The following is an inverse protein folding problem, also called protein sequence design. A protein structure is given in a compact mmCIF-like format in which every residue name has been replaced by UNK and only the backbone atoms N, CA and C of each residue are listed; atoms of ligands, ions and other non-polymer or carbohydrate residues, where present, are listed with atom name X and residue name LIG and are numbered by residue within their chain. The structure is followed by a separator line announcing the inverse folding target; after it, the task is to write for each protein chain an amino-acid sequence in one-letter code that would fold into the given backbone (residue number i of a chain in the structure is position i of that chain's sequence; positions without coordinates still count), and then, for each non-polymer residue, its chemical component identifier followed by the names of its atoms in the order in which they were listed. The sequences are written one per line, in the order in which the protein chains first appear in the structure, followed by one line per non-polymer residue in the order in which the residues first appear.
data_IF_403480063696
#
_entry.id   IF_403480063696
#
_cell.length_a   1.000
_cell.length_b   1.000
_cell.length_c   1.000
_cell.angle_alpha   90.00
_cell.angle_beta   90.00
_cell.angle_gamma   90.00
#
_symmetry.space_group_name_H-M   'P 1'
#
loop_
_entity.id
_entity.type
_entity.pdbx_description
1 polymer ?
#
# COMPACT_ATOMS: atom_id res chain seq x y z
N UNK A 1 -13.78 -29.33 -23.63
CA UNK A 1 -13.55 -29.21 -21.80
C UNK A 1 -12.60 -28.29 -21.99
N UNK A 2 -13.26 -27.21 -21.19
CA UNK A 2 -12.13 -26.07 -20.87
C UNK A 2 -12.88 -26.35 -19.46
N UNK A 3 -11.45 -26.83 -18.61
CA UNK A 3 -11.56 -27.62 -16.90
C UNK A 3 -10.14 -27.12 -16.11
N UNK A 4 -9.59 -26.34 -16.67
CA UNK A 4 -8.28 -25.61 -16.07
C UNK A 4 -8.72 -24.17 -15.54
N UNK A 5 -7.99 -23.43 -14.84
CA UNK A 5 -8.06 -22.07 -14.40
C UNK A 5 -6.42 -22.02 -14.15
N UNK A 6 -6.32 -21.01 -14.53
CA UNK A 6 -4.91 -20.16 -14.41
C UNK A 6 -4.77 -18.63 -14.39
N UNK A 7 -4.75 -18.21 -12.74
CA UNK A 7 -4.94 -17.01 -12.32
C UNK A 7 -3.65 -16.59 -11.55
N UNK A 8 -3.65 -15.49 -11.53
CA UNK A 8 -2.24 -14.73 -10.75
C UNK A 8 -2.74 -13.58 -10.34
N UNK A 9 -3.20 -13.40 -8.86
CA UNK A 9 -3.48 -12.35 -8.41
C UNK A 9 -1.78 -11.94 -7.07
N UNK A 10 -1.53 -10.17 -7.34
CA UNK A 10 -0.48 -9.76 -6.56
C UNK A 10 -1.02 -8.56 -6.09
N UNK A 11 -0.14 -8.05 -5.13
CA UNK A 11 -0.70 -6.50 -4.26
C UNK A 11 0.68 -7.01 -3.71
N UNK A 12 1.90 -5.40 -5.04
CA UNK A 12 2.78 -5.29 -4.62
C UNK A 12 3.38 -3.86 -4.97
N UNK A 13 4.47 -3.53 -4.96
CA UNK A 13 5.29 -2.02 -5.81
C UNK A 13 6.16 -2.22 -6.52
N UNK A 14 5.82 -1.63 -7.54
CA UNK A 14 6.87 -1.32 -9.03
C UNK A 14 8.42 -1.36 -8.81
N UNK A 15 9.44 -2.20 -8.84
CA UNK A 15 10.64 -1.73 -8.56
C UNK A 15 11.35 -0.79 -9.24
N UNK A 16 10.89 -0.70 -10.70
CA UNK A 16 11.50 0.46 -11.45
C UNK A 16 10.34 1.05 -12.17
N UNK A 17 10.41 2.27 -12.94
CA UNK A 17 9.21 2.93 -13.55
C UNK A 17 9.18 1.90 -15.03
N UNK A 18 7.53 1.22 -15.70
CA UNK A 18 7.31 1.13 -16.56
C UNK A 18 8.17 1.25 -18.07
N UNK A 19 8.36 -0.52 -18.25
CA UNK A 19 8.99 -0.39 -19.06
C UNK A 19 7.79 -0.56 -20.79
N UNK A 20 8.09 0.48 -21.70
CA UNK A 20 7.02 0.46 -22.94
C UNK A 20 7.69 0.17 -24.11
N UNK A 21 7.20 -0.70 -24.40
CA UNK A 21 7.25 -0.62 -26.09
C UNK A 21 6.48 -1.12 -27.14
N UNK A 22 6.51 -0.60 -28.23
CA UNK A 22 5.53 -0.22 -29.44
C UNK A 22 6.09 -1.88 -30.45
N UNK A 23 5.16 -2.67 -30.58
CA UNK A 23 5.07 -3.79 -31.44
C UNK A 23 5.32 -3.08 -32.77
N UNK A 24 5.39 -4.03 -33.95
CA UNK A 24 5.45 -3.08 -35.01
C UNK A 24 3.59 -3.18 -35.89
N UNK A 25 3.15 -3.26 -35.18
CA UNK A 25 1.49 -3.21 -34.94
C UNK A 25 0.85 -1.70 -34.76
N UNK A 26 1.91 -0.85 -33.77
CA UNK A 26 1.75 0.15 -33.13
C UNK A 26 1.10 -0.27 -32.03
N UNK A 27 0.83 -1.74 -31.21
CA UNK A 27 -0.15 -1.85 -29.87
C UNK A 27 1.44 -1.60 -29.00
N UNK A 28 0.76 -1.00 -28.08
CA UNK A 28 1.97 -1.13 -26.47
C UNK A 28 1.64 -2.14 -25.51
N UNK A 29 3.22 -2.32 -25.49
CA UNK A 29 3.50 -3.48 -24.77
C UNK A 29 4.23 -3.34 -22.84
N UNK A 30 3.81 -3.42 -22.22
CA UNK A 30 4.08 -2.73 -20.67
C UNK A 30 5.25 -4.20 -20.18
N UNK A 31 5.81 -3.85 -19.46
CA UNK A 31 7.12 -4.89 -18.76
C UNK A 31 7.14 -4.07 -17.28
N UNK A 32 6.67 -4.65 -16.49
CA UNK A 32 6.56 -4.23 -15.50
C UNK A 32 7.72 -4.96 -14.78
N UNK A 33 8.51 -4.95 -13.45
CA UNK A 33 8.96 -5.54 -12.13
C UNK A 33 8.00 -5.17 -10.63
N UNK A 34 7.56 -6.31 -10.28
CA UNK A 34 6.53 -6.13 -9.34
C UNK A 34 6.96 -7.28 -7.97
N UNK A 35 7.36 -6.56 -6.51
CA UNK A 35 7.94 -6.99 -5.67
C UNK A 35 6.90 -6.98 -4.77
N UNK A 36 6.84 -8.57 -4.01
CA UNK A 36 6.10 -9.10 -3.03
C UNK A 36 7.07 -9.25 -1.99
N UNK A 37 7.02 -8.85 -0.69
CA UNK A 37 7.99 -9.42 0.48
C UNK A 37 7.12 -10.24 1.84
N UNK A 38 7.16 -11.41 1.97
CA UNK A 38 6.94 -12.01 2.70
C UNK A 38 8.18 -11.71 4.14
N UNK A 39 7.42 -11.90 5.69
CA UNK A 39 8.41 -11.65 6.68
C UNK A 39 7.68 -12.70 7.54
N UNK A 40 8.60 -13.50 8.21
CA UNK A 40 8.57 -14.93 9.12
C UNK A 40 9.42 -14.94 10.10
N UNK A 41 9.29 -15.42 11.51
CA UNK A 41 10.69 -15.72 12.41
C UNK A 41 11.28 -17.14 12.25
N UNK A 42 12.70 -17.19 12.05
CA UNK A 42 13.11 -18.42 11.88
C UNK A 42 13.01 -19.63 13.05
N UNK A 43 12.53 -20.66 12.77
CA UNK A 43 11.99 -21.75 14.03
C UNK A 43 13.75 -22.12 14.75
N UNK A 44 14.46 -22.25 14.14
CA UNK A 44 15.39 -22.51 14.90
C UNK A 44 17.07 -21.15 15.40
N UNK A 45 17.01 -20.19 14.71
CA UNK A 45 17.53 -19.09 15.53
C UNK A 45 16.93 -17.90 15.93
N UNK A 46 15.06 -17.82 15.82
CA UNK A 46 14.21 -17.17 16.48
C UNK A 46 14.35 -15.90 15.96
N UNK A 47 14.86 -15.24 15.15
CA UNK A 47 15.53 -14.47 14.46
C UNK A 47 14.11 -13.81 13.34
N UNK A 48 13.97 -12.81 13.22
CA UNK A 48 13.08 -12.39 11.80
C UNK A 48 13.67 -12.35 10.88
N UNK A 49 12.93 -12.85 9.42
CA UNK A 49 13.89 -13.45 8.29
C UNK A 49 12.67 -12.42 7.27
N UNK A 50 12.91 -12.00 6.10
CA UNK A 50 12.69 -11.45 5.28
C UNK A 50 12.97 -11.63 3.90
N UNK A 51 11.67 -12.31 2.81
CA UNK A 51 11.86 -12.31 2.02
C UNK A 51 11.51 -11.52 0.65
N UNK A 52 11.71 -11.41 -0.42
CA UNK A 52 11.40 -10.61 -1.49
C UNK A 52 11.28 -11.14 -2.93
N UNK A 53 10.23 -11.02 -3.59
CA UNK A 53 10.14 -12.56 -4.39
C UNK A 53 9.79 -10.87 -5.68
N UNK A 54 10.25 -11.22 -6.77
CA UNK A 54 10.31 -10.48 -7.78
C UNK A 54 9.12 -11.08 -9.31
N UNK A 55 8.35 -10.26 -9.50
CA UNK A 55 7.24 -10.91 -10.47
C UNK A 55 7.63 -10.43 -11.84
N UNK A 56 7.90 -11.11 -13.06
CA UNK A 56 7.71 -10.14 -13.93
C UNK A 56 6.31 -9.92 -14.63
N UNK A 57 5.68 -8.48 -14.89
CA UNK A 57 4.58 -9.00 -15.32
C UNK A 57 4.32 -8.53 -16.80
N UNK A 58 3.74 -8.69 -17.72
CA UNK A 58 3.62 -7.96 -19.03
C UNK A 58 2.37 -7.93 -19.66
N UNK A 59 1.92 -6.68 -19.99
CA UNK A 59 0.46 -6.29 -20.27
C UNK A 59 0.42 -6.20 -21.91
N UNK A 60 -0.48 -7.02 -22.49
CA UNK A 60 -1.23 -6.45 -23.77
C UNK A 60 -2.22 -6.12 -23.86
N UNK A 61 -3.01 -5.99 -22.79
CA UNK A 61 -4.14 -5.04 -22.62
C UNK A 61 -3.88 -3.92 -22.90
N UNK A 62 -4.58 -3.18 -24.10
CA UNK A 62 -4.37 -1.77 -24.34
C UNK A 62 -4.35 -0.74 -23.68
N UNK A 63 -6.08 -1.33 -22.81
CA UNK A 63 -6.43 0.18 -21.79
C UNK A 63 -5.79 -0.07 -20.43
N UNK A 64 -4.88 -1.43 -20.22
CA UNK A 64 -4.40 -1.18 -18.82
C UNK A 64 -2.91 -1.41 -19.16
N UNK A 65 -2.45 -0.92 -20.33
CA UNK A 65 -1.37 -0.69 -21.50
C UNK A 65 -0.76 1.32 -20.94
N UNK A 66 -2.39 1.86 -21.51
CA UNK A 66 -2.78 3.09 -21.62
C UNK A 66 -2.64 3.34 -19.93
N UNK A 67 -3.17 2.88 -18.46
CA UNK A 67 -3.15 3.26 -17.42
C UNK A 67 -1.36 2.81 -17.06
N UNK A 68 -0.72 1.73 -17.63
CA UNK A 68 0.15 2.23 -16.86
C UNK A 68 1.24 2.70 -17.25
N UNK A 69 0.82 3.35 -18.47
CA UNK A 69 2.07 4.22 -18.91
C UNK A 69 1.74 5.75 -18.37
N UNK A 70 0.31 6.15 -18.00
CA UNK A 70 0.50 6.97 -17.59
C UNK A 70 0.38 8.00 -16.20
N UNK A 71 0.38 6.58 -15.34
CA UNK A 71 -0.06 6.48 -13.80
C UNK A 71 0.89 5.87 -13.09
N UNK A 72 1.92 4.77 -13.90
CA UNK A 72 2.79 4.17 -12.68
C UNK A 72 3.67 4.72 -13.06
N UNK A 73 4.72 5.03 -12.15
CA UNK A 73 5.85 4.88 -11.48
C UNK A 73 6.61 4.01 -10.49
N UNK A 74 7.96 3.99 -10.63
CA UNK A 74 8.88 3.54 -9.85
C UNK A 74 8.06 3.53 -8.30
N UNK A 75 8.23 2.55 -7.48
CA UNK A 75 7.62 2.79 -5.94
C UNK A 75 5.96 2.21 -5.59
N UNK A 76 5.05 2.36 -7.17
CA UNK A 76 3.68 2.60 -6.96
C UNK A 76 3.13 1.16 -6.69
N UNK A 77 2.21 1.20 -5.50
CA UNK A 77 1.69 -0.10 -5.12
C UNK A 77 0.29 -0.17 -6.16
N UNK A 78 0.37 -1.44 -6.24
CA UNK A 78 -0.40 -1.90 -7.60
C UNK A 78 -0.96 -3.21 -7.08
N UNK A 79 -2.40 -3.69 -7.41
CA UNK A 79 -3.31 -4.43 -7.23
C UNK A 79 -3.31 -5.70 -9.11
N UNK A 80 -3.19 -6.68 -8.99
CA UNK A 80 -2.31 -7.24 -10.75
C UNK A 80 -3.14 -8.63 -10.49
N UNK A 81 -3.85 -8.76 -11.39
CA UNK A 81 -4.48 -9.91 -12.26
C UNK A 81 -4.27 -10.51 -13.27
N UNK A 82 -3.61 -11.51 -13.87
CA UNK A 82 -3.36 -11.99 -14.58
C UNK A 82 -2.69 -13.46 -14.53
N UNK A 83 -2.36 -14.08 -15.62
CA UNK A 83 -2.10 -15.33 -15.73
C UNK A 83 -0.92 -16.15 -15.73
N UNK A 84 0.21 -17.30 -15.29
CA UNK A 84 1.48 -17.70 -15.98
C UNK A 84 1.48 -18.29 -16.97
N UNK A 85 2.53 -17.34 -17.86
CA UNK A 85 3.11 -18.02 -18.79
C UNK A 85 4.53 -18.39 -18.91
N UNK A 86 5.01 -19.60 -19.43
CA UNK A 86 6.51 -19.95 -19.62
C UNK A 86 6.84 -20.06 -20.83
N UNK A 87 7.61 -19.00 -21.32
CA UNK A 87 7.94 -18.89 -22.95
C UNK A 87 9.32 -19.62 -22.71
N UNK A 88 9.67 -20.13 -23.77
CA UNK A 88 11.06 -20.93 -24.30
C UNK A 88 11.57 -19.97 -25.56
N UNK A 89 12.90 -19.88 -25.31
CA UNK A 89 13.67 -18.71 -26.39
C UNK A 89 15.10 -19.32 -25.82
N UNK A 90 16.07 -19.12 -27.03
CA UNK A 90 17.28 -19.77 -27.41
C UNK A 90 18.42 -18.38 -27.10
N UNK A 91 19.01 -18.60 -26.34
CA UNK A 91 19.95 -17.38 -25.82
C UNK A 91 21.10 -17.53 -27.49
N UNK A 92 22.12 -16.20 -27.09
CA UNK A 92 23.07 -16.25 -28.17
C UNK A 92 24.13 -17.49 -28.37
N UNK A 93 24.32 -18.68 -27.39
CA UNK A 93 25.13 -19.50 -27.16
C UNK A 93 24.26 -20.78 -27.77
N UNK A 94 23.11 -20.63 -28.50
CA UNK A 94 22.32 -21.86 -28.68
C UNK A 94 21.58 -22.47 -27.72
N UNK A 95 21.51 -21.89 -26.30
CA UNK A 95 21.10 -22.43 -25.57
C UNK A 95 19.22 -22.84 -25.24
N UNK A 96 18.68 -23.53 -24.99
CA UNK A 96 17.14 -23.20 -24.60
C UNK A 96 17.16 -22.35 -23.07
N UNK A 97 16.43 -21.37 -23.05
CA UNK A 97 16.04 -20.94 -21.77
C UNK A 97 14.55 -21.08 -21.69
N UNK A 98 14.37 -20.46 -20.49
CA UNK A 98 12.42 -20.42 -19.95
C UNK A 98 12.67 -19.75 -19.03
N UNK A 99 11.15 -18.44 -19.54
CA UNK A 99 11.20 -17.36 -18.75
C UNK A 99 9.69 -17.69 -18.62
N UNK A 100 9.09 -17.72 -17.31
CA UNK A 100 7.82 -17.58 -16.58
C UNK A 100 7.36 -15.96 -16.46
N UNK A 101 6.15 -15.61 -16.67
CA UNK A 101 5.73 -14.13 -17.15
C UNK A 101 4.32 -14.09 -16.78
N UNK A 102 4.10 -13.70 -16.21
CA UNK A 102 2.28 -12.88 -15.49
C UNK A 102 1.88 -12.22 -16.67
N UNK A 103 1.03 -12.75 -17.22
CA UNK A 103 0.17 -12.02 -18.45
C UNK A 103 -0.86 -11.41 -18.66
N UNK A 104 -1.34 -10.26 -18.95
CA UNK A 104 -2.66 -9.61 -18.98
C UNK A 104 -2.38 -9.41 -20.59
N UNK A 105 -3.67 -10.79 -20.96
CA UNK A 105 -3.48 -10.54 -22.45
C UNK A 105 -4.82 -9.87 -22.76
N UNK A 106 -4.91 -9.14 -23.91
CA UNK A 106 -6.01 -8.51 -25.05
C UNK A 106 -7.32 -8.85 -24.21
N UNK A 107 -7.77 -8.03 -23.48
CA UNK A 107 -9.36 -8.23 -23.11
C UNK A 107 -9.66 -9.14 -21.85
N UNK A 108 -8.14 -8.99 -21.36
CA UNK A 108 -8.32 -9.84 -20.00
C UNK A 108 -7.46 -9.31 -18.75
N UNK A 109 -7.56 -10.04 -17.47
CA UNK A 109 -6.49 -9.53 -17.01
C UNK A 109 -7.06 -7.73 -15.83
N UNK A 110 -6.27 -7.82 -14.61
CA UNK A 110 -6.99 -6.51 -14.16
C UNK A 110 -5.52 -5.33 -13.57
N UNK A 111 -5.57 -4.64 -13.67
CA UNK A 111 -4.85 -3.80 -13.06
C UNK A 111 -5.38 -2.48 -11.86
N UNK A 112 -4.94 -2.52 -10.87
CA UNK A 112 -5.69 -1.33 -9.98
C UNK A 112 -4.54 -0.47 -9.30
N UNK A 113 -4.35 0.78 -8.78
CA UNK A 113 -3.38 1.45 -8.53
C UNK A 113 -3.77 1.77 -7.06
N UNK A 114 -3.33 1.33 -6.08
CA UNK A 114 -3.76 1.17 -4.61
C UNK A 114 -2.90 2.20 -4.19
N UNK A 115 -2.30 3.12 -4.73
CA UNK A 115 -1.49 4.63 -3.82
C UNK A 115 -2.89 5.54 -3.76
N UNK A 116 -3.21 5.71 -2.34
CA UNK A 116 -4.03 6.62 -1.51
C UNK A 116 -3.59 8.00 -2.33
N UNK A 117 -4.19 9.09 -2.97
CA UNK A 117 -4.36 9.80 -3.79
C UNK A 117 -3.88 11.56 -2.77
N UNK A 118 -3.07 11.04 -1.51
CA UNK A 118 -2.80 11.73 -0.51
C UNK A 118 -1.21 12.24 -0.09
N UNK A 119 -0.59 11.77 -0.71
CA UNK A 119 0.79 12.41 -1.33
C UNK A 119 1.03 13.61 -2.42
N UNK A 120 -0.33 13.53 -2.59
CA UNK A 120 -0.17 14.97 -3.49
C UNK A 120 -0.71 16.35 -2.83
N UNK A 121 -0.71 16.09 -2.00
CA UNK A 121 -1.01 17.20 -0.95
C UNK A 121 0.04 17.37 0.50
N UNK A 122 1.36 16.94 0.40
CA UNK A 122 2.39 17.50 1.31
C UNK A 122 3.26 18.15 0.79
N UNK A 123 2.54 19.53 0.13
CA UNK A 123 3.69 20.67 -0.16
C UNK A 123 3.56 22.01 1.26
N UNK A 124 3.74 22.03 2.25
CA UNK A 124 3.27 22.97 2.77
C UNK A 124 5.14 23.87 2.91
N UNK A 125 4.95 24.48 1.93
CA UNK A 125 5.78 25.63 1.42
C UNK A 125 5.22 26.68 2.75
N UNK A 126 4.66 26.46 3.67
CA UNK A 126 4.58 27.80 4.69
C UNK A 126 5.68 28.62 5.73
N UNK A 127 5.93 29.17 4.63
CA UNK A 127 6.55 30.96 5.08
C UNK A 127 5.64 31.54 6.34
N UNK A 128 6.41 30.78 7.10
CA UNK A 128 5.80 31.79 8.85
C UNK A 128 6.61 32.90 8.44
N UNK A 129 6.19 33.95 8.35
CA UNK A 129 6.61 35.45 8.63
C UNK A 129 6.55 36.19 9.63
N UNK A 130 7.65 35.61 10.68
CA UNK A 130 7.69 36.35 11.59
C UNK A 130 8.33 37.71 11.62
N UNK A 131 7.79 38.81 12.33
CA UNK A 131 9.07 39.61 11.96
C UNK A 131 8.07 41.04 12.34
N UNK A 132 7.90 41.67 13.46
CA UNK A 132 8.35 42.89 13.50
C UNK A 132 7.34 44.30 14.10
N UNK A 133 7.37 44.79 15.16
CA UNK A 133 7.37 46.13 15.55
C UNK A 133 5.85 46.38 16.01
N UNK A 134 5.96 46.45 17.33
CA UNK A 134 4.54 47.40 17.74
C UNK A 134 5.23 47.86 19.65
N UNK A 135 5.77 49.10 19.30
CA UNK A 135 6.26 50.07 20.46
C UNK A 135 5.02 49.95 21.65
N UNK A 136 4.89 50.09 22.95
CA UNK A 136 4.42 51.00 23.58
C UNK A 136 4.42 50.50 25.53
N UNK A 137 5.59 50.94 26.09
CA UNK A 137 5.18 51.07 27.43
C UNK A 137 4.43 51.78 27.54
N UNK A 138 3.95 52.03 28.71
CA UNK A 138 3.61 52.97 29.82
C UNK A 138 2.39 52.72 30.83
N UNK A 139 2.67 52.73 32.20
CA UNK A 139 1.15 52.99 33.19
C UNK A 139 1.32 51.38 33.81
N UNK A 140 2.06 51.53 35.52
CA UNK A 140 1.65 52.07 36.66
C UNK A 140 0.17 51.82 37.18
N UNK A 141 -0.33 51.16 37.85
CA UNK A 141 -1.12 51.46 38.96
C UNK A 141 -1.33 49.50 39.64
N UNK A 142 -1.28 49.18 40.64
CA UNK A 142 -1.65 49.55 42.18
C UNK A 142 -2.97 49.05 42.53
N UNK A 143 -2.96 47.97 43.48
CA UNK A 143 -3.71 47.79 44.29
C UNK A 143 -4.98 46.46 44.27
N UNK A 144 -4.82 45.44 45.50
CA UNK A 144 -5.96 44.58 45.70
C UNK A 144 -5.20 43.14 46.51
N UNK A 145 -5.34 43.27 47.50
CA UNK A 145 -5.47 42.11 48.39
C UNK A 145 -7.21 41.68 48.53
N UNK A 146 -7.46 40.00 48.62
CA UNK A 146 -8.28 39.74 49.99
C UNK A 146 -8.64 38.16 49.22
N UNK A 147 -7.77 37.04 49.45
CA UNK A 147 -8.56 36.30 50.48
C UNK A 147 -10.07 35.61 50.41
N UNK A 148 -10.15 34.26 50.71
CA UNK A 148 -11.01 33.58 51.68
C UNK A 148 -12.23 32.80 50.78
N UNK A 149 -12.36 31.52 51.37
CA UNK A 149 -13.79 30.48 51.57
C UNK A 149 -13.98 29.60 50.18
N UNK A 150 -14.28 28.38 50.11
CA UNK A 150 -13.83 27.77 51.54
C UNK A 150 -15.28 26.46 50.73
N UNK A 151 -15.45 25.68 51.45
CA UNK A 151 -15.99 24.10 51.37
C UNK A 151 -17.43 23.66 50.00
N UNK A 152 -17.68 22.24 50.04
CA UNK A 152 -17.96 21.11 50.44
C UNK A 152 -18.46 20.34 49.85
N UNK A 153 -18.70 19.02 49.83
CA UNK A 153 -19.48 18.22 49.46
C UNK A 153 -19.92 17.89 48.49
N UNK A 154 -20.36 16.06 48.47
CA UNK A 154 -20.25 15.12 48.79
C UNK A 154 -20.67 13.93 48.05
N UNK A 155 -20.81 12.57 48.69
CA UNK A 155 -20.96 11.41 48.42
C UNK A 155 -21.71 10.94 47.35
N UNK A 156 -21.25 9.76 46.70
CA UNK A 156 -22.38 8.61 46.39
C UNK A 156 -21.73 7.62 44.89
N UNK A 157 -21.61 6.79 44.87
CA UNK A 157 -22.09 6.05 45.60
C UNK A 157 -22.33 3.99 44.50
N UNK A 158 -21.78 3.15 44.36
CA UNK A 158 -22.14 2.03 43.77
C UNK A 158 -22.46 1.61 41.97
N UNK A 159 -22.17 0.60 41.97
CA UNK A 159 -22.20 -1.09 41.92
C UNK A 159 -22.44 -1.24 40.87
N UNK A 160 -22.00 -3.29 40.38
CA UNK A 160 -22.22 -4.23 39.73
C UNK A 160 -22.64 -3.60 37.65
N UNK A 161 -22.14 -4.68 37.31
CA UNK A 161 -21.55 -6.12 37.28
C UNK A 161 -21.41 -6.45 35.81
N UNK A 162 -20.04 -7.06 34.88
CA UNK A 162 -19.95 -8.04 35.48
C UNK A 162 -21.01 -9.13 34.11
N UNK A 163 -20.20 -9.40 33.11
CA UNK A 163 -20.04 -10.94 32.25
C UNK A 163 -20.91 -10.75 30.76
N UNK A 164 -20.58 -11.60 29.76
CA UNK A 164 -20.72 -12.58 28.87
C UNK A 164 -21.28 -12.08 27.52
N UNK A 165 -19.80 -11.85 26.73
CA UNK A 165 -19.71 -11.71 25.39
C UNK A 165 -18.67 -12.58 24.92
N UNK A 166 -18.34 -13.85 25.53
CA UNK A 166 -16.84 -14.66 25.39
C UNK A 166 -17.48 -16.02 25.56
N UNK A 167 -18.54 -16.37 25.30
CA UNK A 167 -19.12 -17.53 25.87
C UNK A 167 -19.93 -18.59 24.58
N UNK A 168 -20.64 -17.62 23.44
CA UNK A 168 -21.19 -18.57 22.24
C UNK A 168 -20.42 -18.27 21.27
N UNK A 169 -19.61 -18.25 20.81
CA UNK A 169 -18.85 -18.64 19.40
C UNK A 169 -17.82 -20.11 19.33
N UNK A 170 -18.10 -20.64 20.39
CA UNK A 170 -17.16 -22.11 20.25
C UNK A 170 -17.83 -23.46 19.79
N UNK A 171 -19.29 -23.25 19.49
CA UNK A 171 -19.86 -24.80 19.13
C UNK A 171 -21.14 -23.96 18.44
N UNK A 172 -20.55 -25.24 17.10
CA UNK A 172 -21.09 -25.38 15.42
C UNK A 172 -21.01 -24.92 14.26
N UNK A 173 -19.87 -25.74 14.14
CA UNK A 173 -19.43 -26.13 12.65
C UNK A 173 -19.45 -27.81 12.18
N UNK A 174 -21.32 -27.77 11.92
CA UNK A 174 -21.30 -29.19 11.10
C UNK A 174 -20.68 -29.56 9.42
N UNK A 175 -20.00 -30.93 9.66
CA UNK A 175 -19.22 -31.48 8.65
C UNK A 175 -19.96 -31.06 7.55
#
# INVERSE_FOLDING_TARGET
MAGSVNKVILVGNLGADPEIRRLNSGDPVVNLSVATSETWRDKQSGERRERTEWHRVVIFNENLAKVAENYLKKGAKVYIEGQLQTRKWTDQNGQDKYTTEIVLQRFRGELQMLDSRADAEGGYGGRGQGGGYGNDRVGQGAGGMDRGGGQQGGEQGGQQGGNDFVRDLDDEIPF
#
